data_IF_728730670496
#
_entry.id   IF_728730670496
#
_cell.length_a   1.000
_cell.length_b   1.000
_cell.length_c   1.000
_cell.angle_alpha   90.00
_cell.angle_beta   90.00
_cell.angle_gamma   90.00
#
_symmetry.space_group_name_H-M   'P 1'
#
loop_
_entity.id
_entity.type
_entity.pdbx_description
1 polymer ?
#
# COMPACT_ATOMS: atom_id res chain seq x y z
N UNK A 1 -13.40 -14.41 -1.91
CA UNK A 1 -11.92 -12.90 -2.74
C UNK A 1 -11.18 -12.05 -1.37
N UNK A 2 -10.05 -11.79 -1.38
CA UNK A 2 -9.56 -10.50 -0.98
C UNK A 2 -10.47 -9.22 -1.35
N UNK A 3 -10.78 -8.58 -0.21
CA UNK A 3 -11.87 -7.19 -0.11
C UNK A 3 -10.98 -6.49 -0.74
N UNK A 4 -11.32 -5.46 -1.29
CA UNK A 4 -10.65 -4.20 -2.35
C UNK A 4 -10.98 -2.62 -1.53
N UNK A 5 -10.06 -2.11 -1.04
CA UNK A 5 -10.21 -0.80 -0.89
C UNK A 5 -11.55 0.03 -2.04
N UNK A 6 -12.66 1.00 -0.85
CA UNK A 6 -14.30 1.81 -1.70
C UNK A 6 -13.27 2.26 -2.90
N UNK A 7 -13.49 2.38 -3.90
CA UNK A 7 -13.09 3.20 -5.07
C UNK A 7 -13.48 4.97 -4.82
N UNK A 8 -14.39 5.85 -4.08
CA UNK A 8 -14.25 6.68 -3.38
C UNK A 8 -13.21 7.26 -2.98
N UNK A 9 -11.55 6.23 -2.59
CA UNK A 9 -10.46 6.15 -1.45
C UNK A 9 -9.09 6.23 -2.86
N UNK A 10 -9.97 5.83 -3.94
CA UNK A 10 -8.77 5.88 -5.00
C UNK A 10 -8.85 6.59 -6.44
N UNK A 11 -9.97 6.96 -6.41
CA UNK A 11 -10.41 7.19 -7.74
C UNK A 11 -11.23 8.56 -7.63
N UNK A 12 -11.27 9.57 -7.87
CA UNK A 12 -11.09 10.93 -7.30
C UNK A 12 -11.37 11.65 -8.81
N UNK A 13 -12.39 13.33 -8.68
CA UNK A 13 -12.34 13.83 -10.23
C UNK A 13 -11.94 15.20 -9.56
N UNK A 14 -11.39 15.48 -10.96
CA UNK A 14 -10.46 17.45 -11.24
C UNK A 14 -9.40 17.09 -10.27
N UNK A 15 -9.50 16.81 -8.93
CA UNK A 15 -8.13 16.79 -8.23
C UNK A 15 -7.64 15.83 -7.23
N UNK A 16 -6.87 15.71 -7.02
CA UNK A 16 -5.75 14.91 -5.62
C UNK A 16 -6.71 14.69 -4.76
N UNK A 17 -7.55 14.15 -3.82
CA UNK A 17 -8.07 14.19 -2.79
C UNK A 17 -7.31 14.07 -1.62
N UNK A 18 -6.55 15.43 -0.63
CA UNK A 18 -6.20 15.02 0.65
C UNK A 18 -6.78 14.86 1.61
N UNK A 19 -6.85 14.21 2.62
CA UNK A 19 -7.23 13.78 3.98
C UNK A 19 -6.82 14.17 5.13
N UNK A 20 -7.01 14.55 6.25
CA UNK A 20 -6.87 14.93 7.54
C UNK A 20 -5.92 14.23 8.50
N UNK A 21 -6.81 12.92 8.16
CA UNK A 21 -6.62 12.08 8.93
C UNK A 21 -6.84 10.85 8.21
N UNK A 22 -5.73 10.42 7.23
CA UNK A 22 -6.18 8.29 6.80
C UNK A 22 -6.15 7.54 7.81
N UNK A 23 -5.65 7.21 8.50
CA UNK A 23 -6.48 6.56 9.62
C UNK A 23 -7.92 6.35 9.56
N UNK A 24 -8.42 7.86 9.89
CA UNK A 24 -9.68 7.44 9.93
C UNK A 24 -10.80 7.11 9.11
N UNK A 25 -9.97 7.55 7.43
CA UNK A 25 -10.46 7.51 6.51
C UNK A 25 -10.60 6.20 5.98
N UNK A 26 -9.59 5.17 6.46
CA UNK A 26 -9.29 3.87 6.18
C UNK A 26 -9.90 2.68 7.56
N UNK A 27 -10.93 3.51 8.45
CA UNK A 27 -10.78 2.70 9.33
C UNK A 27 -11.96 1.48 8.93
N UNK A 28 -12.92 1.28 8.58
CA UNK A 28 -13.88 0.69 7.82
C UNK A 28 -13.22 -0.63 6.62
N UNK A 29 -12.12 -0.05 6.04
CA UNK A 29 -11.46 -1.29 5.06
C UNK A 29 -10.54 -1.56 6.14
N UNK A 30 -9.79 -1.19 7.17
CA UNK A 30 -9.05 -1.84 8.40
C UNK A 30 -9.85 -2.93 8.87
N UNK A 31 -11.16 -3.24 9.31
CA UNK A 31 -12.31 -3.56 9.73
C UNK A 31 -12.49 -4.44 9.18
N UNK A 32 -13.34 -4.08 7.86
CA UNK A 32 -13.27 -5.31 6.50
C UNK A 32 -11.97 -6.71 6.56
N UNK A 33 -10.81 -5.94 6.01
CA UNK A 33 -9.29 -6.41 6.10
C UNK A 33 -9.31 -7.50 6.90
N UNK A 34 -9.33 -7.01 7.96
CA UNK A 34 -8.78 -7.91 9.45
C UNK A 34 -10.05 -8.93 9.51
N UNK A 35 -11.38 -8.71 9.58
CA UNK A 35 -12.32 -9.91 9.25
C UNK A 35 -11.98 -10.22 8.62
N UNK A 36 -11.82 -10.70 7.26
CA UNK A 36 -11.29 -11.36 6.05
C UNK A 36 -10.00 -12.18 6.42
N UNK A 37 -9.01 -11.91 7.36
CA UNK A 37 -8.30 -12.55 7.38
C UNK A 37 -8.15 -13.21 8.76
N UNK A 38 -9.21 -13.06 9.72
CA UNK A 38 -9.32 -13.73 11.05
C UNK A 38 -10.69 -14.57 10.69
N UNK A 39 -11.16 -14.75 9.58
CA UNK A 39 -12.41 -15.38 8.99
C UNK A 39 -11.11 -16.84 7.81
N UNK A 40 -10.47 -16.20 7.50
CA UNK A 40 -9.70 -17.18 6.44
C UNK A 40 -8.59 -17.97 6.97
N UNK A 41 -8.32 -17.80 8.59
CA UNK A 41 -6.90 -19.04 9.11
C UNK A 41 -7.10 -18.16 10.89
N UNK A 42 -8.03 -18.85 11.46
CA UNK A 42 -8.43 -18.71 12.59
C UNK A 42 -6.88 -18.74 13.36
N UNK A 43 -6.17 -19.59 13.36
CA UNK A 43 -5.04 -19.86 13.75
C UNK A 43 -3.76 -19.12 13.39
N UNK A 44 -4.07 -18.00 12.39
CA UNK A 44 -2.90 -16.62 11.94
C UNK A 44 -3.84 -15.20 12.27
N UNK A 45 -3.52 -15.01 13.24
CA UNK A 45 -4.40 -13.23 13.31
C UNK A 45 -3.08 -12.43 12.42
N UNK A 46 -3.97 -11.81 11.58
CA UNK A 46 -3.53 -10.73 10.65
C UNK A 46 -3.96 -9.09 11.05
N UNK A 47 -3.00 -8.71 11.31
CA UNK A 47 -2.83 -6.83 11.29
C UNK A 47 -4.01 -6.23 10.56
N UNK A 48 -4.61 -5.08 10.32
CA UNK A 48 -5.44 -3.88 9.76
C UNK A 48 -4.44 -3.89 9.03
N UNK A 49 -4.71 -3.68 7.53
CA UNK A 49 -4.27 -2.94 6.58
C UNK A 49 -3.45 -1.94 6.69
N UNK A 50 -3.80 -0.53 7.29
CA UNK A 50 -2.64 0.34 7.52
C UNK A 50 -1.67 -0.57 8.36
N UNK A 51 -1.93 -1.05 9.29
CA UNK A 51 -1.17 -1.74 10.26
C UNK A 51 0.44 -2.21 9.27
N UNK A 52 -0.24 -3.47 8.50
CA UNK A 52 0.81 -4.03 7.35
C UNK A 52 1.58 -3.13 6.34
N UNK A 53 0.84 -2.08 5.86
CA UNK A 53 1.29 -1.43 5.23
C UNK A 53 2.69 -0.11 5.66
N UNK A 54 2.27 -0.21 7.19
CA UNK A 54 3.13 0.82 7.81
C UNK A 54 4.25 -0.07 8.08
N UNK A 55 4.24 -1.38 8.97
CA UNK A 55 5.45 -2.22 8.74
C UNK A 55 6.11 -2.67 7.63
N UNK A 56 5.45 -2.81 6.38
CA UNK A 56 6.12 -3.12 5.07
C UNK A 56 7.34 -1.81 4.64
N UNK A 57 6.62 -1.04 4.86
CA UNK A 57 7.51 0.59 4.79
C UNK A 57 8.36 0.82 5.77
N UNK A 58 8.11 0.43 6.74
CA UNK A 58 9.04 1.02 7.81
C UNK A 58 10.47 0.47 7.73
N UNK A 59 10.81 -0.23 7.09
CA UNK A 59 12.14 -0.88 6.83
C UNK A 59 12.44 -0.62 5.55
N UNK A 60 14.13 -0.22 5.09
CA UNK A 60 14.23 -0.27 3.53
C UNK A 60 14.64 -1.89 3.31
N UNK A 61 14.11 -1.76 1.85
CA UNK A 61 14.25 -3.85 1.80
C UNK A 61 15.65 -3.76 1.07
N UNK A 62 16.66 -4.08 1.50
CA UNK A 62 17.75 -3.86 0.92
C UNK A 62 18.03 -4.43 -0.55
N UNK A 63 17.81 -5.18 -1.07
CA UNK A 63 17.80 -5.89 -2.39
C UNK A 63 16.98 -4.69 -3.28
N UNK A 64 16.04 -3.85 -2.88
CA UNK A 64 15.30 -2.92 -3.55
C UNK A 64 16.25 -1.45 -4.17
N UNK A 65 17.20 -1.68 -2.64
CA UNK A 65 17.82 -0.10 -2.82
C UNK A 65 18.64 -0.02 -4.31
N UNK A 66 19.28 -1.19 -4.57
CA UNK A 66 19.71 -1.25 -6.34
C UNK A 66 18.67 -1.23 -7.15
N UNK A 67 17.55 -0.90 -7.13
CA UNK A 67 16.95 -0.96 -8.21
C UNK A 67 17.38 -0.20 -9.08
N UNK A 68 17.60 1.16 -8.95
CA UNK A 68 18.59 2.24 -10.07
C UNK A 68 19.52 1.69 -10.48
N UNK A 69 20.37 1.04 -10.01
CA UNK A 69 21.79 0.38 -10.23
C UNK A 69 21.48 -0.24 -11.45
N UNK A 70 20.31 -1.91 -11.47
CA UNK A 70 19.92 -2.50 -12.33
C UNK A 70 19.55 -1.79 -13.24
N UNK A 71 18.38 -0.79 -12.92
CA UNK A 71 17.95 0.16 -14.20
C UNK A 71 18.83 0.84 -15.27
N UNK A 72 19.55 1.23 -14.47
CA UNK A 72 20.86 1.81 -15.52
C UNK A 72 21.51 0.65 -16.22
N UNK A 73 21.91 -0.14 -15.43
CA UNK A 73 22.49 -1.67 -16.32
C UNK A 73 21.66 -2.13 -17.18
N UNK A 74 20.66 -2.16 -17.40
CA UNK A 74 19.70 -2.50 -18.29
C UNK A 74 19.41 -1.53 -19.41
N UNK A 75 19.95 -0.42 -18.86
CA UNK A 75 20.19 0.68 -20.25
C UNK A 75 19.08 1.44 -20.43
N UNK A 76 18.27 1.83 -18.81
CA UNK A 76 16.99 3.28 -18.45
C UNK A 76 17.94 4.20 -18.62
N UNK A 77 17.15 5.18 -19.06
CA UNK A 77 17.77 6.30 -18.50
C UNK A 77 16.84 7.03 -17.29
N UNK A 78 17.19 7.06 -16.42
CA UNK A 78 16.72 8.18 -14.96
C UNK A 78 16.90 9.47 -15.37
N UNK A 79 17.27 10.24 -16.54
CA UNK A 79 17.17 11.26 -16.94
C UNK A 79 15.82 12.23 -17.65
N UNK A 80 15.42 12.98 -17.03
CA UNK A 80 14.07 13.70 -17.95
C UNK A 80 14.32 13.77 -18.99
N UNK A 81 13.23 13.04 -19.87
CA UNK A 81 13.75 13.62 -21.39
C UNK A 81 12.96 14.87 -21.41
N UNK A 82 14.00 15.62 -22.08
CA UNK A 82 13.74 17.30 -22.76
C UNK A 82 12.37 17.34 -24.05
#
# INVERSE_FOLDING_TARGET
LKPKMDMSLRVFEDSYKIFDNYLEVFSDYDEEMQTYYDLRDANKRVDSFTNQVARQYASPNEMRREIFKVALEQGFSLEPRK
#
